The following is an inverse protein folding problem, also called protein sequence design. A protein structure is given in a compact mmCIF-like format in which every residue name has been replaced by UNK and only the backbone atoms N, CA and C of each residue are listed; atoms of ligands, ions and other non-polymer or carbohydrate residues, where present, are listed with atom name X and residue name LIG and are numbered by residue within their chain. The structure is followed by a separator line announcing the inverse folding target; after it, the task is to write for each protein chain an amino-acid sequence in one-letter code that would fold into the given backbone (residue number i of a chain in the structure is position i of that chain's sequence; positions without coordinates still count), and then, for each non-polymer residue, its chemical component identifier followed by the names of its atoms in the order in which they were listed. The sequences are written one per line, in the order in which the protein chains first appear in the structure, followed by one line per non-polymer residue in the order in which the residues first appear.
data_IF_754129373059
#
_entry.id   IF_754129373059
#
_cell.length_a   1.000
_cell.length_b   1.000
_cell.length_c   1.000
_cell.angle_alpha   90.00
_cell.angle_beta   90.00
_cell.angle_gamma   90.00
#
_symmetry.space_group_name_H-M   'P 1'
#
loop_
_entity.id
_entity.type
_entity.pdbx_description
1 polymer ?
#
# COMPACT_ATOMS: atom_id res chain seq x y z
N UNK A 1 15.07 -32.32 -29.49
CA UNK A 1 14.74 -31.39 -28.95
C UNK A 1 13.89 -30.94 -28.28
N UNK A 2 14.04 -31.14 -26.61
CA UNK A 2 12.90 -30.96 -25.61
C UNK A 2 12.87 -29.67 -25.11
N UNK A 3 11.82 -28.60 -25.56
CA UNK A 3 12.05 -27.57 -25.12
C UNK A 3 11.08 -27.48 -23.90
N UNK A 4 11.84 -26.89 -22.68
CA UNK A 4 11.51 -26.39 -21.37
C UNK A 4 10.86 -25.38 -21.59
N UNK A 5 9.44 -24.98 -21.50
CA UNK A 5 8.64 -23.95 -21.05
C UNK A 5 8.68 -23.96 -19.69
N UNK A 6 9.50 -23.02 -19.19
CA UNK A 6 9.35 -22.57 -18.02
C UNK A 6 8.48 -21.30 -18.14
N UNK A 7 7.34 -21.62 -17.65
CA UNK A 7 5.74 -20.61 -17.46
C UNK A 7 6.49 -19.99 -16.22
N UNK A 8 6.89 -18.62 -16.56
CA UNK A 8 7.18 -17.60 -14.97
C UNK A 8 5.47 -17.43 -14.70
N UNK A 9 5.57 -18.35 -13.05
CA UNK A 9 4.14 -17.47 -12.96
C UNK A 9 4.53 -15.85 -12.46
N UNK A 10 3.25 -15.29 -13.22
CA UNK A 10 2.77 -13.91 -13.46
C UNK A 10 1.91 -14.28 -11.80
N UNK A 11 2.93 -13.59 -10.96
CA UNK A 11 2.30 -13.16 -9.86
C UNK A 11 1.11 -11.85 -10.09
N UNK A 12 0.23 -12.10 -10.50
CA UNK A 12 -0.90 -11.37 -10.04
C UNK A 12 -1.28 -11.01 -8.72
N UNK A 13 -0.86 -9.80 -8.57
CA UNK A 13 -0.77 -8.91 -7.77
C UNK A 13 -2.46 -9.02 -7.36
N UNK A 14 -2.85 -9.92 -6.09
CA UNK A 14 -4.36 -10.00 -5.67
C UNK A 14 -4.34 -8.80 -6.33
N UNK A 15 -5.58 -8.46 -6.33
CA UNK A 15 -6.22 -6.99 -6.64
C UNK A 15 -6.60 -6.68 -5.39
N UNK A 16 -6.02 -6.25 -4.54
CA UNK A 16 -6.33 -5.78 -3.25
C UNK A 16 -7.18 -4.78 -2.66
N UNK A 17 -8.25 -5.59 -3.05
CA UNK A 17 -9.48 -5.46 -2.44
C UNK A 17 -9.62 -5.20 -0.92
N UNK A 18 -8.54 -4.22 -0.43
CA UNK A 18 -9.06 -4.23 0.82
C UNK A 18 -10.48 -4.13 1.14
N UNK A 19 -11.11 -5.33 2.01
CA UNK A 19 -12.12 -5.10 2.68
C UNK A 19 -11.99 -3.27 3.53
N UNK A 20 -12.63 -2.64 2.31
CA UNK A 20 -13.23 -0.94 2.71
C UNK A 20 -13.48 -0.72 4.00
N UNK A 21 -13.72 -2.06 5.11
CA UNK A 21 -14.53 -1.69 6.55
C UNK A 21 -14.07 -0.60 7.31
N UNK A 22 -13.18 0.04 7.18
CA UNK A 22 -13.40 0.96 7.94
C UNK A 22 -12.39 2.47 8.01
N UNK A 23 -13.25 2.47 6.18
CA UNK A 23 -12.36 4.28 5.90
C UNK A 23 -13.15 5.17 6.40
N UNK A 24 -12.32 6.24 6.65
CA UNK A 24 -13.50 7.46 7.11
C UNK A 24 -14.26 8.20 6.22
N UNK A 25 -15.30 8.51 6.59
CA UNK A 25 -16.47 8.64 5.38
C UNK A 25 -15.65 9.56 4.71
N UNK A 26 -16.06 10.30 3.56
CA UNK A 26 -15.39 11.02 2.14
C UNK A 26 -13.84 10.36 2.37
N UNK A 27 -13.27 10.06 2.39
CA UNK A 27 -11.86 9.57 2.32
C UNK A 27 -11.84 8.23 1.21
N UNK A 28 -10.73 8.65 0.46
CA UNK A 28 -10.49 7.35 -0.65
C UNK A 28 -9.26 6.97 0.15
N UNK A 29 -10.01 5.97 0.87
CA UNK A 29 -9.10 5.00 1.29
C UNK A 29 -7.92 4.06 -0.03
N UNK A 30 -6.51 3.57 0.22
CA UNK A 30 -6.48 2.85 -0.41
C UNK A 30 -5.51 1.80 0.23
N UNK A 31 -4.88 0.50 -0.37
CA UNK A 31 -4.34 -0.33 0.58
C UNK A 31 -3.21 -0.62 -0.26
N UNK A 32 -2.14 -0.60 0.38
CA UNK A 32 -0.69 -0.85 -0.22
C UNK A 32 -0.19 -1.57 0.80
N UNK A 33 0.15 -3.61 -0.39
CA UNK A 33 0.66 -4.34 0.17
C UNK A 33 2.19 -4.12 -0.02
N UNK A 34 3.02 -5.06 0.48
CA UNK A 34 4.32 -5.36 -0.07
C UNK A 34 4.68 -5.92 -1.30
N UNK A 35 5.37 -4.79 -2.28
CA UNK A 35 5.62 -4.73 -3.58
C UNK A 35 4.56 -4.15 -4.28
N UNK A 36 3.73 -3.23 -4.09
CA UNK A 36 3.28 -2.45 -4.54
C UNK A 36 3.61 -1.18 -4.60
N UNK A 37 3.28 -0.33 -5.95
CA UNK A 37 4.27 0.88 -5.85
C UNK A 37 4.17 1.29 -4.74
N UNK A 38 5.27 2.69 -4.50
CA UNK A 38 4.71 3.36 -3.16
C UNK A 38 4.20 5.03 -3.33
N UNK A 39 2.78 4.42 -2.42
CA UNK A 39 1.61 5.40 -2.16
C UNK A 39 1.73 6.59 -2.56
N UNK A 40 3.04 6.95 -2.28
CA UNK A 40 2.97 8.69 -2.42
C UNK A 40 4.06 9.08 -3.01
N UNK A 41 4.72 8.47 -3.97
CA UNK A 41 5.18 7.80 -5.02
C UNK A 41 7.12 7.97 -4.49
N UNK A 42 6.84 7.87 -2.87
CA UNK A 42 8.26 7.74 -2.26
C UNK A 42 7.66 6.80 -0.92
N UNK A 43 8.48 6.22 -0.29
CA UNK A 43 8.65 5.12 0.60
C UNK A 43 8.14 5.98 2.23
N UNK A 44 6.65 5.49 2.53
CA UNK A 44 6.14 5.72 3.86
C UNK A 44 7.37 4.99 5.17
N UNK A 45 7.27 5.51 5.87
CA UNK A 45 8.21 4.62 7.19
C UNK A 45 7.00 4.33 8.09
N UNK A 46 6.46 3.20 6.97
CA UNK A 46 5.96 2.17 7.93
C UNK A 46 6.21 0.67 7.69
N UNK A 47 5.16 0.17 8.01
CA UNK A 47 6.30 -1.60 8.15
C UNK A 47 5.70 -2.52 6.53
N UNK A 48 7.16 -2.11 5.81
CA UNK A 48 6.71 -2.53 4.59
C UNK A 48 6.04 -4.13 3.69
N UNK A 49 6.69 -4.82 5.34
CA UNK A 49 6.32 -6.33 5.44
C UNK A 49 4.60 -6.64 5.31
N UNK A 50 3.72 -5.74 5.79
CA UNK A 50 2.31 -5.79 6.08
C UNK A 50 1.54 -5.16 4.67
N UNK A 51 0.29 -5.55 4.76
CA UNK A 51 -1.06 -4.82 3.80
C UNK A 51 -1.41 -3.57 4.91
N UNK A 52 -1.07 -2.26 4.48
CA UNK A 52 -1.75 -1.23 5.14
C UNK A 52 -2.59 -0.90 4.25
N UNK A 53 -3.55 -0.32 5.01
CA UNK A 53 -4.80 0.53 4.17
C UNK A 53 -4.51 1.96 5.07
N UNK A 54 -4.51 2.77 3.84
CA UNK A 54 -4.40 4.30 4.41
C UNK A 54 -5.34 5.18 3.61
N UNK A 55 -4.76 6.40 4.00
CA UNK A 55 -5.90 7.54 2.91
C UNK A 55 -4.76 8.47 3.53
N UNK A 56 -4.43 9.59 2.49
CA UNK A 56 -3.68 10.40 2.36
C UNK A 56 -4.24 11.60 2.11
N UNK A 57 -3.54 12.32 2.51
CA UNK A 57 -4.55 14.41 2.85
C UNK A 57 -2.99 15.04 2.78
N UNK A 58 -3.71 15.99 2.60
CA UNK A 58 -2.60 17.42 2.49
C UNK A 58 -1.14 17.29 3.62
N UNK A 59 -1.43 16.76 4.59
CA UNK A 59 -0.77 16.83 6.05
C UNK A 59 0.11 15.66 6.05
N UNK A 60 -0.28 14.85 5.45
CA UNK A 60 0.32 13.41 5.03
C UNK A 60 -0.36 11.52 4.81
N UNK A 61 0.04 10.48 5.43
CA UNK A 61 -0.76 9.43 5.01
C UNK A 61 -1.08 9.42 6.39
N UNK A 62 -1.86 8.88 6.70
CA UNK A 62 -2.88 8.59 7.99
C UNK A 62 -3.37 6.62 7.25
N UNK A 63 -2.60 6.10 7.96
CA UNK A 63 -2.52 4.66 8.18
C UNK A 63 -4.16 4.09 9.19
N UNK A 64 -5.15 3.42 8.44
CA UNK A 64 -6.57 3.14 8.74
C UNK A 64 -6.16 1.79 9.92
N UNK A 65 -5.25 1.02 9.20
CA UNK A 65 -4.78 -0.13 9.83
C UNK A 65 -4.60 -0.40 11.50
N UNK A 66 -3.78 0.64 11.25
CA UNK A 66 -2.62 0.97 12.70
C UNK A 66 -3.58 2.00 14.04
N UNK A 67 -3.88 3.12 12.83
CA UNK A 67 -4.19 4.42 13.01
C UNK A 67 -2.66 5.48 13.43
N UNK A 68 -1.83 4.34 12.87
CA UNK A 68 -0.56 5.49 12.85
C UNK A 68 -0.57 6.84 11.52
N UNK A 69 -0.11 7.70 12.17
CA UNK A 69 -0.35 9.44 11.02
C UNK A 69 1.48 9.27 11.00
N UNK A 70 1.86 9.68 9.50
CA UNK A 70 2.86 9.33 8.58
C UNK A 70 2.82 10.92 8.17
N UNK A 71 3.26 12.31 8.96
CA UNK A 71 3.00 13.49 8.46
C UNK A 71 4.19 13.71 7.41
N UNK A 72 3.87 14.06 6.08
CA UNK A 72 4.79 14.66 5.15
C UNK A 72 5.84 15.64 5.74
N UNK A 73 5.69 16.86 6.64
CA UNK A 73 6.58 16.94 7.03
C UNK A 73 7.56 16.22 8.44
N UNK A 74 7.21 15.22 8.69
CA UNK A 74 8.09 14.54 9.44
C UNK A 74 9.28 13.34 8.67
N UNK A 75 8.37 13.47 7.57
CA UNK A 75 8.87 12.32 6.51
C UNK A 75 10.55 12.07 6.32
N UNK A 76 11.45 11.94 6.23
CA UNK A 76 12.70 12.15 5.88
C UNK A 76 13.21 11.99 4.62
N UNK A 77 12.54 13.15 4.23
CA UNK A 77 12.82 13.13 2.32
C UNK A 77 12.15 15.06 1.93
#
# INVERSE_FOLDING_TARGET
MAAGIAALALVAAPSATADQGNCPRLQACTTWCPGDPNPAGRPVPWDGSVCHDYYWDSYGVHDIGTGAFYSWRTMPW
#
